data_IF_675085623653
#
_entry.id   IF_675085623653
#
_cell.length_a   1.000
_cell.length_b   1.000
_cell.length_c   1.000
_cell.angle_alpha   90.00
_cell.angle_beta   90.00
_cell.angle_gamma   90.00
#
_symmetry.space_group_name_H-M   'P 1'
#
loop_
_entity.id
_entity.type
_entity.pdbx_description
1 polymer ?
#
# COMPACT_ATOMS: atom_id res chain seq x y z
N UNK A 1 -5.26 -6.68 -8.85
CA UNK A 1 -3.82 -6.51 -7.76
C UNK A 1 -2.90 -5.71 -8.62
N UNK A 2 -1.85 -4.53 -8.13
CA UNK A 2 -1.29 -4.23 -9.00
C UNK A 2 0.61 -4.93 -8.01
N UNK A 3 1.55 -5.15 -8.72
CA UNK A 3 2.50 -5.77 -8.27
C UNK A 3 3.68 -4.24 -7.70
N UNK A 4 3.98 -4.80 -6.72
CA UNK A 4 4.83 -4.15 -5.74
C UNK A 4 6.37 -4.17 -5.76
N UNK A 5 6.83 -3.33 -6.40
CA UNK A 5 8.56 -3.10 -6.78
C UNK A 5 9.52 -2.40 -5.30
N UNK A 6 8.73 -1.54 -4.74
CA UNK A 6 8.98 -0.95 -3.46
C UNK A 6 8.13 -0.08 -2.40
N UNK A 7 8.65 0.27 -1.15
CA UNK A 7 7.57 1.18 -0.61
C UNK A 7 8.49 1.63 0.23
N UNK A 8 8.14 2.85 1.09
CA UNK A 8 8.22 3.40 2.49
C UNK A 8 7.44 4.30 3.06
N UNK A 9 7.77 4.50 4.06
CA UNK A 9 7.30 5.90 4.60
C UNK A 9 7.50 7.13 4.90
N UNK A 10 6.80 8.58 4.30
CA UNK A 10 7.04 9.73 3.81
C UNK A 10 7.07 10.40 5.20
N UNK A 11 7.93 10.59 6.05
CA UNK A 11 7.24 11.25 7.33
C UNK A 11 6.98 12.94 6.73
N UNK A 12 7.59 13.51 6.24
CA UNK A 12 6.91 14.94 5.38
C UNK A 12 5.66 15.24 5.45
N UNK A 13 5.12 14.11 4.38
CA UNK A 13 3.89 14.11 3.62
C UNK A 13 2.86 13.26 4.55
N UNK A 14 3.59 12.36 5.71
CA UNK A 14 2.63 11.72 6.49
C UNK A 14 2.32 10.33 5.31
N UNK A 15 2.50 9.80 4.30
CA UNK A 15 2.38 9.25 3.43
C UNK A 15 3.29 8.23 3.59
N UNK A 16 2.28 6.62 3.08
CA UNK A 16 3.16 5.58 2.65
C UNK A 16 2.95 5.72 1.15
N UNK A 17 4.26 5.70 0.66
CA UNK A 17 4.80 5.78 -0.75
C UNK A 17 5.03 4.33 -1.28
N UNK A 18 4.50 3.61 -2.25
CA UNK A 18 4.69 2.58 -3.18
C UNK A 18 4.81 2.61 -4.43
N UNK A 19 5.87 2.20 -4.76
CA UNK A 19 6.16 2.28 -6.06
C UNK A 19 6.28 0.91 -6.79
N UNK A 20 4.96 0.52 -8.16
CA UNK A 20 4.00 -0.17 -8.54
C UNK A 20 4.11 -0.30 -9.75
N UNK A 21 4.06 -1.82 -10.10
CA UNK A 21 3.79 -1.70 -11.68
C UNK A 21 2.58 -2.80 -11.90
N UNK A 22 1.68 -2.23 -13.04
CA UNK A 22 0.48 -2.81 -13.36
C UNK A 22 0.17 -2.84 -14.66
N UNK A 23 -0.99 -3.51 -15.12
CA UNK A 23 -1.65 -3.68 -16.46
C UNK A 23 -2.38 -2.58 -16.95
N UNK A 24 -2.52 -1.60 -17.88
CA UNK A 24 -3.97 -0.65 -18.11
C UNK A 24 -3.46 0.47 -18.74
N UNK A 25 -4.34 1.89 -18.41
CA UNK A 25 -3.25 2.96 -19.13
C UNK A 25 -3.82 3.89 -19.64
N UNK A 26 -5.23 3.59 -20.11
CA UNK A 26 -6.49 4.12 -21.12
C UNK A 26 -7.74 5.05 -19.89
N UNK A 27 -7.36 4.73 -18.95
CA UNK A 27 -7.97 5.18 -17.33
C UNK A 27 -7.11 5.35 -16.00
N UNK A 28 -7.19 6.38 -15.29
CA UNK A 28 -6.38 6.83 -13.90
C UNK A 28 -6.73 5.28 -12.91
N UNK A 29 -6.04 5.16 -12.47
CA UNK A 29 -6.16 3.87 -11.49
C UNK A 29 -5.79 4.18 -10.31
N UNK A 30 -7.22 3.82 -9.34
CA UNK A 30 -7.48 4.12 -8.11
C UNK A 30 -6.87 2.95 -7.32
N UNK A 31 -6.09 3.30 -6.19
CA UNK A 31 -5.53 1.85 -5.16
C UNK A 31 -6.17 2.45 -3.89
N UNK A 32 -5.88 1.39 -3.03
CA UNK A 32 -6.58 1.22 -1.88
C UNK A 32 -5.91 0.24 -1.09
N UNK A 33 -5.43 0.63 0.10
CA UNK A 33 -4.65 -0.20 1.20
C UNK A 33 -5.55 -0.64 2.36
N UNK A 34 -5.62 -2.15 1.98
CA UNK A 34 -6.65 -3.20 3.03
C UNK A 34 -6.01 -3.54 3.79
N UNK A 35 -5.87 -3.04 5.10
CA UNK A 35 -5.82 -3.87 6.73
C UNK A 35 -6.61 -4.75 6.86
N UNK A 36 -5.56 -6.11 6.29
CA UNK A 36 -6.33 -7.50 6.63
C UNK A 36 -6.29 -7.69 8.42
N UNK A 37 -5.19 -8.43 9.01
CA UNK A 37 -5.00 -8.74 10.59
C UNK A 37 -4.15 -8.19 10.84
N UNK A 38 -3.99 -7.66 11.94
CA UNK A 38 -3.17 -7.35 12.96
C UNK A 38 -2.63 -8.10 14.29
N UNK A 39 -1.69 -8.43 14.76
CA UNK A 39 -1.37 -9.10 16.08
C UNK A 39 -1.17 -8.44 16.91
N UNK A 40 -1.57 -9.04 17.68
CA UNK A 40 -1.38 -8.75 19.65
C UNK A 40 0.07 -8.45 20.25
N UNK A 41 0.71 -7.24 19.54
CA UNK A 41 2.36 -7.38 19.82
C UNK A 41 2.67 -5.69 19.96
N UNK A 42 3.62 -5.33 20.57
CA UNK A 42 4.17 -4.09 20.86
C UNK A 42 5.95 -3.62 20.01
N UNK A 43 5.93 -2.90 19.02
CA UNK A 43 4.74 -2.46 17.97
C UNK A 43 4.08 -3.37 17.51
N UNK A 44 2.83 -3.08 17.72
CA UNK A 44 2.00 -3.99 16.32
C UNK A 44 2.32 -4.32 14.89
N UNK A 45 2.23 -5.19 14.47
CA UNK A 45 2.34 -5.96 13.35
C UNK A 45 1.25 -6.58 12.50
N UNK A 46 0.80 -5.85 11.15
CA UNK A 46 0.06 -5.87 10.37
C UNK A 46 -0.05 -6.46 9.14
N UNK A 47 -0.66 -7.59 8.60
CA UNK A 47 -0.97 -7.70 7.31
C UNK A 47 -1.83 -6.69 6.40
N UNK A 48 -1.59 -5.78 5.40
CA UNK A 48 -2.43 -5.44 4.05
C UNK A 48 -1.97 -6.12 2.74
N UNK A 49 -2.83 -5.38 2.22
CA UNK A 49 -3.37 -5.72 1.11
C UNK A 49 -3.22 -4.51 0.10
N UNK A 50 -2.58 -4.37 -0.99
CA UNK A 50 -2.97 -3.18 -1.97
C UNK A 50 -4.02 -4.09 -3.11
N UNK A 51 -5.02 -3.04 -3.00
CA UNK A 51 -5.84 -3.82 -4.53
C UNK A 51 -6.30 -2.15 -5.09
N UNK A 52 -6.28 -2.93 -6.10
CA UNK A 52 -6.45 -1.64 -7.54
C UNK A 52 -8.04 -1.75 -7.20
N UNK A 53 -8.76 -0.69 -7.74
CA UNK A 53 -10.23 -0.78 -7.24
C UNK A 53 -10.64 0.13 -9.31
N UNK A 54 -9.65 -0.04 -9.79
CA UNK A 54 -10.15 0.50 -11.60
C UNK A 54 -10.96 -0.96 -12.31
N UNK A 55 -11.83 -0.87 -12.95
CA UNK A 55 -12.31 -1.59 -13.08
C UNK A 55 -12.68 -1.32 -14.83
N UNK A 56 -12.72 -1.92 -15.85
CA UNK A 56 -12.91 -1.67 -17.33
C UNK A 56 -11.85 -0.96 -18.25
N UNK A 57 -10.64 -1.43 -17.56
CA UNK A 57 -9.34 -0.79 -18.31
C UNK A 57 -8.77 -1.91 -19.08
N UNK A 58 -8.95 -1.55 -20.66
CA UNK A 58 -8.70 -2.73 -21.66
C UNK A 58 -6.64 -2.85 -22.11
N UNK A 59 -6.53 -1.61 -21.48
CA UNK A 59 -5.43 -1.47 -21.94
C UNK A 59 -4.09 -2.20 -21.44
N UNK A 60 -3.55 -2.83 -22.44
CA UNK A 60 -2.15 -3.29 -22.22
C UNK A 60 -0.78 -3.14 -21.72
N UNK A 61 -0.86 -1.20 -21.40
CA UNK A 61 0.61 -0.70 -21.29
C UNK A 61 0.78 -1.30 -20.00
N UNK A 62 1.84 -1.25 -19.54
CA UNK A 62 2.95 -1.90 -18.40
C UNK A 62 3.15 -0.48 -17.83
N UNK A 63 2.56 -0.26 -16.92
CA UNK A 63 2.76 1.41 -15.98
C UNK A 63 3.97 0.98 -15.13
N UNK A 64 4.32 1.81 -14.47
CA UNK A 64 5.21 1.97 -13.68
C UNK A 64 4.85 3.41 -12.77
N UNK A 65 4.25 3.17 -11.74
CA UNK A 65 4.08 4.85 -10.95
C UNK A 65 4.37 4.13 -9.16
N UNK A 66 5.04 5.43 -8.70
CA UNK A 66 4.59 5.61 -7.41
C UNK A 66 3.20 6.13 -6.31
N UNK A 67 2.29 5.37 -6.14
CA UNK A 67 1.08 5.44 -5.37
C UNK A 67 1.83 6.33 -3.61
N UNK A 68 0.60 6.87 -3.20
CA UNK A 68 1.01 7.73 -1.83
C UNK A 68 -0.56 7.83 -1.34
N UNK A 69 -0.58 6.67 -0.23
CA UNK A 69 -1.94 6.69 0.70
C UNK A 69 -1.50 7.37 2.02
N UNK A 70 -2.29 8.50 2.01
CA UNK A 70 -2.13 8.63 3.57
C UNK A 70 -2.42 7.61 5.06
N UNK A 71 -1.89 7.79 5.76
CA UNK A 71 -2.38 6.66 6.99
C UNK A 71 -3.87 6.79 7.38
N UNK A 72 -4.45 8.10 7.61
CA UNK A 72 -6.20 8.10 7.76
C UNK A 72 -6.35 7.57 6.17
N UNK A 73 -6.19 7.98 5.50
CA UNK A 73 -7.03 6.77 4.42
C UNK A 73 -6.94 5.04 3.88
N UNK A 74 -5.67 4.91 4.52
CA UNK A 74 -5.34 3.59 5.14
C UNK A 74 -6.30 2.84 6.98
N UNK A 75 -6.72 4.14 7.77
CA UNK A 75 -6.81 3.66 9.18
C UNK A 75 -5.96 3.62 9.87
N UNK A 76 -5.40 3.63 9.72
CA UNK A 76 -3.66 3.48 10.45
C UNK A 76 -3.13 4.74 10.93
N UNK A 77 -4.16 6.13 11.28
CA UNK A 77 -3.74 7.32 11.97
C UNK A 77 -3.84 7.06 13.46
N UNK A 78 -4.16 6.26 13.98
CA UNK A 78 -4.35 6.11 15.45
C UNK A 78 -3.35 5.41 16.27
N UNK A 79 -2.99 5.82 17.46
CA UNK A 79 -2.07 5.79 18.52
C UNK A 79 -1.56 4.31 18.60
N UNK A 80 -2.94 3.32 18.06
CA UNK A 80 -2.69 1.77 18.47
C UNK A 80 -1.24 1.47 17.11
N UNK A 81 -1.13 2.43 15.70
CA UNK A 81 -0.54 1.74 14.57
C UNK A 81 0.88 2.57 15.36
N UNK A 82 1.19 3.28 16.42
CA UNK A 82 2.37 4.03 16.37
C UNK A 82 3.55 2.77 16.66
N UNK A 83 4.69 3.61 15.60
CA UNK A 83 6.10 2.37 15.48
C UNK A 83 5.94 0.96 14.76
N UNK A 84 4.06 1.07 14.61
CA UNK A 84 3.59 -0.72 13.54
C UNK A 84 4.46 -0.91 12.45
N UNK A 85 4.85 -2.13 12.55
CA UNK A 85 5.10 -3.03 10.55
C UNK A 85 4.32 -3.59 10.37
N UNK A 86 4.06 -2.98 8.61
CA UNK A 86 2.70 -3.23 7.87
C UNK A 86 3.60 -4.15 6.97
N UNK A 87 3.26 -5.87 6.53
CA UNK A 87 3.92 -6.48 5.60
C UNK A 87 2.37 -5.79 4.20
N UNK A 88 2.90 -5.06 3.47
CA UNK A 88 1.68 -4.54 2.23
C UNK A 88 2.29 -5.69 1.01
N UNK A 89 1.31 -6.94 0.92
CA UNK A 89 0.58 -7.50 -0.07
C UNK A 89 0.47 -7.16 -1.73
N UNK A 90 1.00 -7.46 -2.60
CA UNK A 90 0.31 -7.24 -3.84
C UNK A 90 0.36 -8.35 -4.87
N UNK A 91 0.19 -8.54 -6.02
CA UNK A 91 0.07 -9.61 -6.78
C UNK A 91 1.48 -10.52 -7.10
N UNK A 92 1.11 -11.64 -7.30
CA UNK A 92 2.32 -12.84 -7.83
C UNK A 92 2.48 -13.06 -5.92
N UNK A 93 3.83 -13.05 -5.94
CA UNK A 93 5.03 -12.97 -4.57
C UNK A 93 5.28 -11.73 -4.30
N UNK A 94 4.93 -10.56 -4.91
CA UNK A 94 5.24 -9.18 -4.43
C UNK A 94 5.10 -8.78 -2.87
N UNK A 95 5.97 -8.31 -2.40
CA UNK A 95 5.68 -8.03 -1.26
C UNK A 95 6.52 -6.52 -0.24
N UNK A 96 5.98 -5.77 0.55
CA UNK A 96 7.20 -4.88 1.08
C UNK A 96 6.82 -4.66 2.43
N UNK A 97 8.25 -4.33 3.63
CA UNK A 97 7.51 -4.21 4.82
C UNK A 97 7.96 -2.56 5.28
N UNK A 98 7.02 -2.23 6.11
CA UNK A 98 7.24 -0.34 6.02
C UNK A 98 7.32 -0.31 7.32
N UNK A 99 7.42 0.51 8.48
CA UNK A 99 7.55 0.60 9.47
C UNK A 99 7.08 2.30 9.90
N UNK A 100 5.81 1.88 10.44
CA UNK A 100 5.23 3.80 10.88
C UNK A 100 6.19 4.23 11.56
N UNK A 101 6.24 5.36 11.89
CA UNK A 101 7.03 6.56 12.82
C UNK A 101 6.74 6.26 14.40
N UNK A 102 7.11 6.08 15.36
CA UNK A 102 6.76 6.37 16.44
C UNK A 102 6.33 7.52 17.36
#
# INVERSE_FOLDING_TARGET
MPYIQSGSYNAKTKKIEINVRYSGGCTKHKFRLKVDTCRESYPVQCDATLIDLTTGDFCKALIHRKISISLHEAGLDNNYYKGASIRIRGAGKSKVHITLPR
#
